data_IF_330028907838
#
_entry.id   IF_330028907838
#
_cell.length_a   1.000
_cell.length_b   1.000
_cell.length_c   1.000
_cell.angle_alpha   90.00
_cell.angle_beta   90.00
_cell.angle_gamma   90.00
#
_symmetry.space_group_name_H-M   'P 1'
#
loop_
_entity.id
_entity.type
_entity.pdbx_description
1 polymer ?
#
# COMPACT_ATOMS: atom_id res chain seq x y z
N UNK A 1 74.18 -25.61 -22.18
CA UNK A 1 73.87 -24.99 -21.08
C UNK A 1 72.45 -24.78 -21.03
N UNK A 2 71.87 -25.84 -19.66
CA UNK A 2 70.39 -25.77 -19.56
C UNK A 2 70.28 -24.33 -19.23
N UNK A 3 68.89 -23.45 -19.05
CA UNK A 3 68.74 -22.59 -18.90
C UNK A 3 68.28 -22.68 -17.67
N UNK A 4 68.69 -22.72 -16.00
CA UNK A 4 67.90 -22.94 -14.88
C UNK A 4 66.44 -21.95 -14.66
N UNK A 5 65.59 -22.69 -15.16
CA UNK A 5 63.95 -21.94 -14.89
C UNK A 5 63.92 -21.43 -13.03
N UNK A 6 64.42 -20.21 -13.01
CA UNK A 6 64.42 -19.81 -11.53
C UNK A 6 62.45 -20.42 -11.38
N UNK A 7 62.02 -21.06 -10.11
CA UNK A 7 60.46 -21.26 -10.10
C UNK A 7 60.67 -20.13 -8.73
N UNK A 8 60.17 -19.08 -9.21
CA UNK A 8 59.27 -17.90 -7.98
C UNK A 8 58.88 -18.70 -6.61
N UNK A 9 59.54 -18.61 -5.37
CA UNK A 9 59.49 -19.10 -4.31
C UNK A 9 57.79 -18.26 -4.24
N UNK A 10 56.75 -19.05 -4.97
CA UNK A 10 55.27 -18.80 -4.72
C UNK A 10 54.59 -18.67 -3.02
N UNK A 11 54.20 -17.25 -2.58
CA UNK A 11 53.58 -17.14 -1.11
C UNK A 11 52.69 -18.24 -0.73
N UNK A 12 52.86 -18.91 0.03
CA UNK A 12 51.73 -19.70 0.82
C UNK A 12 50.33 -18.68 0.72
N UNK A 13 49.50 -19.16 0.18
CA UNK A 13 48.22 -18.40 -0.03
C UNK A 13 46.97 -18.97 0.96
N UNK A 14 46.85 -18.24 1.96
CA UNK A 14 45.37 -18.86 2.82
C UNK A 14 44.08 -18.49 2.06
N UNK A 15 43.03 -19.71 1.61
CA UNK A 15 42.41 -19.79 1.14
C UNK A 15 41.19 -19.03 1.63
N UNK A 16 41.32 -18.32 2.93
CA UNK A 16 40.38 -18.65 3.73
C UNK A 16 40.06 -16.99 3.77
N UNK A 17 41.13 -16.24 2.75
CA UNK A 17 41.54 -15.02 2.94
C UNK A 17 41.05 -14.60 1.17
N UNK A 18 40.73 -15.65 0.28
CA UNK A 18 39.92 -15.21 -1.06
C UNK A 18 38.74 -15.43 -0.85
N UNK A 19 38.24 -14.29 -1.97
CA UNK A 19 36.67 -14.15 -2.16
C UNK A 19 36.26 -15.67 -2.81
N UNK A 20 35.18 -15.98 -2.11
CA UNK A 20 34.17 -16.96 -2.48
C UNK A 20 33.90 -17.15 -3.76
N UNK A 21 33.38 -16.27 -4.93
CA UNK A 21 33.60 -15.91 -5.79
C UNK A 21 34.89 -17.05 -6.50
N UNK A 22 36.31 -16.06 -6.43
CA UNK A 22 37.38 -16.69 -6.62
C UNK A 22 37.78 -17.73 -6.51
N UNK A 23 37.62 -18.51 -5.47
CA UNK A 23 37.49 -19.96 -4.90
C UNK A 23 36.88 -20.43 -5.57
N UNK A 24 35.69 -20.07 -6.17
CA UNK A 24 34.61 -20.85 -7.36
C UNK A 24 35.43 -20.89 -8.63
N UNK A 25 36.19 -20.02 -9.25
CA UNK A 25 36.62 -20.16 -10.29
C UNK A 25 37.95 -20.80 -10.08
N UNK A 26 38.76 -20.77 -9.09
CA UNK A 26 39.75 -21.28 -9.16
C UNK A 26 39.57 -22.70 -8.76
N UNK A 27 38.00 -23.74 -8.14
CA UNK A 27 38.04 -24.58 -8.02
C UNK A 27 37.85 -25.40 -9.59
N UNK A 28 36.72 -24.56 -10.48
CA UNK A 28 36.77 -25.10 -11.91
C UNK A 28 37.82 -25.26 -12.43
N UNK A 29 38.52 -24.25 -12.66
CA UNK A 29 40.17 -24.21 -13.16
C UNK A 29 41.02 -25.06 -12.81
N UNK A 30 41.13 -25.51 -11.69
CA UNK A 30 41.21 -27.03 -11.05
C UNK A 30 41.09 -27.92 -11.72
N UNK A 31 40.10 -28.45 -11.43
CA UNK A 31 39.34 -29.55 -12.17
C UNK A 31 39.16 -29.78 -13.50
N UNK A 32 39.36 -28.36 -14.52
CA UNK A 32 39.71 -28.60 -15.89
C UNK A 32 41.15 -28.91 -15.54
N UNK A 33 42.49 -28.21 -15.37
CA UNK A 33 43.69 -28.85 -15.21
C UNK A 33 44.23 -30.32 -15.08
N UNK A 34 43.14 -30.38 -14.17
CA UNK A 34 43.82 -32.43 -13.72
C UNK A 34 42.80 -33.10 -14.94
N UNK A 35 41.52 -32.88 -15.07
CA UNK A 35 41.32 -33.50 -16.33
C UNK A 35 42.54 -33.65 -17.23
N UNK A 36 42.87 -32.15 -17.95
CA UNK A 36 44.00 -32.22 -18.98
C UNK A 36 45.11 -32.90 -18.96
N UNK A 37 44.91 -33.60 -17.36
CA UNK A 37 45.92 -34.34 -17.01
C UNK A 37 47.21 -34.21 -16.06
N UNK A 38 47.11 -32.98 -15.89
CA UNK A 38 48.36 -32.59 -14.99
C UNK A 38 47.78 -32.55 -13.06
N UNK A 39 49.39 -32.96 -12.87
CA UNK A 39 49.02 -33.58 -11.21
C UNK A 39 48.17 -32.66 -10.05
N UNK A 40 47.30 -33.53 -9.21
CA UNK A 40 46.64 -32.60 -8.19
C UNK A 40 47.51 -31.66 -7.47
N UNK A 41 49.23 -31.94 -7.17
CA UNK A 41 49.86 -31.34 -6.35
C UNK A 41 50.48 -29.97 -7.12
N UNK A 42 50.96 -30.28 -8.54
CA UNK A 42 51.18 -29.39 -9.06
C UNK A 42 49.86 -28.05 -9.09
N UNK A 43 48.64 -28.72 -9.62
CA UNK A 43 47.75 -27.49 -9.67
C UNK A 43 47.74 -26.88 -8.20
N UNK A 44 47.24 -27.50 -7.18
CA UNK A 44 47.70 -26.71 -5.78
C UNK A 44 48.49 -25.83 -5.59
N UNK A 45 49.80 -26.02 -6.52
CA UNK A 45 50.87 -25.24 -5.88
C UNK A 45 50.97 -24.14 -7.02
N UNK A 46 50.65 -24.14 -8.29
CA UNK A 46 50.11 -23.21 -9.30
C UNK A 46 48.72 -22.16 -8.30
N UNK A 47 48.07 -22.29 -7.62
CA UNK A 47 47.57 -21.52 -6.54
C UNK A 47 48.28 -20.77 -5.84
N UNK A 48 48.99 -21.53 -4.56
CA UNK A 48 49.84 -21.56 -3.50
C UNK A 48 48.99 -21.78 -2.84
N UNK A 49 48.41 -22.99 -2.91
CA UNK A 49 47.51 -24.02 -1.96
C UNK A 49 48.10 -25.42 -1.51
N UNK A 50 47.62 -25.60 -0.68
CA UNK A 50 47.96 -26.94 0.24
C UNK A 50 47.40 -28.39 -0.93
N UNK A 51 48.27 -29.27 -1.23
CA UNK A 51 47.80 -30.26 -2.09
C UNK A 51 46.67 -30.91 -1.62
N UNK A 52 45.87 -31.27 -0.50
CA UNK A 52 44.93 -31.41 0.23
C UNK A 52 43.53 -30.52 -0.95
N UNK A 53 43.80 -29.62 -1.12
CA UNK A 53 42.57 -28.45 -1.41
C UNK A 53 41.84 -28.87 -3.04
N UNK A 54 43.37 -29.56 -3.71
CA UNK A 54 42.75 -30.14 -5.07
C UNK A 54 42.47 -31.83 -5.26
N UNK A 55 42.47 -32.29 -4.22
CA UNK A 55 42.09 -33.69 -3.81
C UNK A 55 40.56 -33.33 -3.57
N UNK A 56 40.24 -32.58 -2.42
CA UNK A 56 39.43 -32.14 -2.29
C UNK A 56 38.27 -31.87 -2.85
N UNK A 57 39.28 -30.63 -4.20
CA UNK A 57 38.39 -30.57 -5.45
C UNK A 57 37.64 -31.53 -6.49
N UNK A 58 38.71 -32.58 -6.25
CA UNK A 58 38.34 -33.43 -7.21
C UNK A 58 37.65 -34.90 -6.90
N UNK A 59 37.41 -35.19 -5.43
CA UNK A 59 36.38 -35.67 -4.56
C UNK A 59 35.20 -35.18 -4.95
N UNK A 60 34.88 -34.15 -4.67
CA UNK A 60 33.77 -33.31 -4.49
C UNK A 60 32.72 -33.42 -6.05
N UNK A 61 33.75 -32.80 -6.88
CA UNK A 61 33.69 -33.20 -8.23
C UNK A 61 33.34 -34.23 -8.38
N UNK A 62 34.03 -35.53 -8.41
CA UNK A 62 33.32 -36.98 -8.54
C UNK A 62 31.97 -37.06 -8.10
N UNK A 63 31.44 -36.90 -6.91
CA UNK A 63 30.66 -36.81 -5.83
C UNK A 63 29.12 -36.41 -6.68
N UNK A 64 29.87 -34.96 -7.27
CA UNK A 64 28.50 -34.27 -8.10
C UNK A 64 28.45 -33.10 -8.99
N UNK A 65 29.76 -33.74 -10.11
CA UNK A 65 30.44 -33.14 -11.10
C UNK A 65 30.57 -31.51 -10.68
N UNK A 66 30.62 -30.70 -11.87
CA UNK A 66 31.17 -29.51 -11.85
C UNK A 66 30.43 -28.29 -10.97
N UNK A 67 29.03 -28.85 -10.91
CA UNK A 67 27.92 -28.01 -10.03
C UNK A 67 28.16 -28.11 -8.67
N UNK A 68 29.20 -29.32 -8.23
CA UNK A 68 29.26 -29.35 -7.23
C UNK A 68 30.34 -28.42 -6.10
N UNK A 69 30.95 -27.87 -7.34
CA UNK A 69 31.99 -26.94 -6.85
C UNK A 69 31.36 -25.75 -6.90
N UNK A 70 30.47 -25.50 -7.33
CA UNK A 70 29.80 -24.13 -7.52
C UNK A 70 29.67 -23.41 -5.74
N UNK A 71 29.17 -22.10 -5.47
CA UNK A 71 29.20 -21.63 -4.41
C UNK A 71 27.97 -21.54 -4.03
N UNK A 72 27.68 -22.17 -2.90
CA UNK A 72 25.99 -22.11 -2.40
C UNK A 72 25.83 -21.15 -1.31
N UNK A 73 24.82 -20.79 -1.64
CA UNK A 73 24.43 -19.52 -0.22
C UNK A 73 23.94 -20.69 0.62
N UNK A 74 24.42 -20.38 1.82
CA UNK A 74 24.33 -20.89 3.15
C UNK A 74 23.07 -21.02 3.56
N UNK A 75 22.57 -21.78 3.84
CA UNK A 75 21.02 -22.03 4.43
C UNK A 75 20.89 -21.21 5.11
N UNK A 76 21.60 -20.35 5.91
CA UNK A 76 21.37 -19.75 7.58
C UNK A 76 20.55 -19.94 8.62
N UNK A 77 20.12 -19.57 9.47
CA UNK A 77 19.74 -19.74 10.47
C UNK A 77 18.26 -20.40 10.26
N UNK A 78 17.77 -21.33 10.57
CA UNK A 78 16.39 -21.93 10.44
C UNK A 78 15.42 -20.67 10.76
N UNK A 79 14.49 -21.00 10.29
CA UNK A 79 13.47 -19.88 10.66
C UNK A 79 12.59 -20.55 11.74
N UNK A 80 11.94 -19.52 12.37
CA UNK A 80 11.51 -19.77 13.69
C UNK A 80 10.01 -20.28 13.48
N UNK A 81 9.26 -20.17 11.95
CA UNK A 81 8.21 -20.96 11.89
C UNK A 81 8.46 -21.45 10.42
N UNK A 82 7.50 -22.60 10.57
CA UNK A 82 7.61 -23.87 9.69
C UNK A 82 6.68 -23.17 8.73
N UNK A 83 7.19 -23.51 6.95
CA UNK A 83 6.37 -23.23 6.00
C UNK A 83 4.68 -23.19 6.26
N UNK A 84 4.07 -24.39 6.80
CA UNK A 84 3.05 -24.62 7.19
C UNK A 84 2.26 -23.69 7.91
N UNK A 85 3.09 -22.86 8.78
CA UNK A 85 2.69 -21.51 10.25
C UNK A 85 2.80 -20.73 9.33
N UNK A 86 3.32 -20.43 8.56
CA UNK A 86 3.96 -19.00 7.77
C UNK A 86 2.79 -19.27 6.96
N UNK A 87 1.94 -20.50 5.89
CA UNK A 87 0.49 -20.46 5.30
C UNK A 87 -0.57 -19.91 6.59
N UNK A 88 -0.52 -20.40 7.79
CA UNK A 88 -1.74 -20.30 8.75
C UNK A 88 -1.96 -19.02 8.72
N UNK A 89 -0.70 -18.46 8.88
CA UNK A 89 -0.63 -16.45 9.30
C UNK A 89 -1.10 -15.63 8.36
N UNK A 90 -0.91 -16.11 6.84
CA UNK A 90 -1.41 -15.95 5.42
C UNK A 90 -2.92 -15.90 5.83
N UNK A 91 -3.72 -17.07 6.12
CA UNK A 91 -4.99 -17.40 6.41
C UNK A 91 -5.49 -16.72 7.20
N UNK A 92 -4.90 -16.38 8.08
CA UNK A 92 -5.32 -15.52 9.32
C UNK A 92 -5.68 -13.99 8.98
N UNK A 93 -5.13 -13.56 8.69
CA UNK A 93 -5.03 -11.85 8.28
C UNK A 93 -5.13 -11.65 6.26
N UNK A 94 -5.14 -12.90 5.74
CA UNK A 94 -5.43 -12.26 3.96
C UNK A 94 -7.42 -12.43 4.07
N UNK A 95 -7.83 -11.35 3.14
CA UNK A 95 -9.37 -11.39 3.32
C UNK A 95 -10.26 -11.71 4.99
N UNK A 96 -9.88 -11.11 6.18
CA UNK A 96 -10.67 -11.49 7.16
C UNK A 96 -10.48 -10.21 8.41
N UNK A 97 -11.56 -9.63 9.27
CA UNK A 97 -11.55 -8.73 9.58
C UNK A 97 -11.02 -9.52 11.18
N UNK A 98 -9.93 -9.18 11.70
CA UNK A 98 -9.30 -9.20 13.15
C UNK A 98 -10.33 -9.15 14.36
N UNK A 99 -11.80 -8.66 14.11
CA UNK A 99 -13.06 -8.83 15.05
C UNK A 99 -13.21 -10.36 14.85
N UNK A 100 -13.24 -10.80 13.95
CA UNK A 100 -13.69 -12.80 14.30
C UNK A 100 -12.60 -13.07 15.04
N UNK A 101 -11.69 -12.87 15.24
CA UNK A 101 -10.10 -13.05 15.67
C UNK A 101 -10.49 -12.49 17.35
N UNK A 102 -11.09 -11.71 17.83
CA UNK A 102 -11.07 -11.19 19.25
C UNK A 102 -10.15 -9.85 19.19
N UNK A 103 -10.39 -9.29 18.66
CA UNK A 103 -9.15 -8.04 18.67
C UNK A 103 -10.73 -7.06 18.51
N UNK A 104 -10.50 -5.92 19.46
CA UNK A 104 -11.65 -5.16 19.53
C UNK A 104 -11.48 -4.07 18.30
N UNK A 105 -10.07 -3.83 17.63
CA UNK A 105 -9.86 -3.17 16.16
C UNK A 105 -10.27 -3.90 15.06
N UNK A 106 -10.44 -3.67 14.31
CA UNK A 106 -11.00 -3.89 12.69
C UNK A 106 -9.69 -3.95 12.45
N UNK A 107 -8.19 -3.99 12.42
CA UNK A 107 -7.10 -3.48 11.66
C UNK A 107 -5.95 -4.71 12.19
N UNK A 108 -5.13 -5.53 11.12
CA UNK A 108 -4.01 -6.07 11.07
C UNK A 108 -3.32 -5.30 11.52
N UNK A 109 -2.80 -5.34 12.81
CA UNK A 109 -1.94 -4.61 13.25
C UNK A 109 0.10 -5.82 13.33
N UNK A 110 0.79 -5.34 13.28
CA UNK A 110 1.91 -6.71 13.49
C UNK A 110 1.69 -6.75 15.13
N UNK A 111 1.57 -5.68 16.10
CA UNK A 111 1.40 -6.46 17.42
C UNK A 111 0.08 -7.90 17.58
N UNK A 112 -1.07 -7.45 16.78
CA UNK A 112 -2.09 -8.27 16.82
C UNK A 112 -1.74 -9.78 16.04
N UNK A 113 -0.89 -9.82 14.96
CA UNK A 113 -0.30 -11.10 14.34
C UNK A 113 0.76 -11.32 15.14
N UNK A 114 1.31 -10.94 16.14
CA UNK A 114 2.52 -11.12 16.86
C UNK A 114 1.73 -12.06 18.16
N UNK A 115 1.13 -11.53 18.46
CA UNK A 115 0.53 -12.37 20.38
C UNK A 115 -0.67 -13.60 19.33
N UNK A 116 -1.07 -13.84 18.28
CA UNK A 116 -1.68 -14.93 17.27
C UNK A 116 -0.86 -15.64 17.15
N UNK A 117 0.34 -15.19 16.50
CA UNK A 117 1.55 -16.27 16.35
C UNK A 117 1.81 -17.02 17.73
N UNK A 118 2.07 -16.19 18.88
CA UNK A 118 2.62 -16.40 19.78
C UNK A 118 1.17 -17.62 20.82
N UNK A 119 0.19 -17.39 20.13
CA UNK A 119 -0.75 -18.05 20.87
C UNK A 119 -1.47 -19.60 20.15
N UNK A 120 -0.92 -19.36 18.84
CA UNK A 120 -1.25 -20.39 18.08
C UNK A 120 0.01 -21.08 17.02
N UNK A 121 0.82 -20.79 17.38
CA UNK A 121 2.33 -21.30 17.15
C UNK A 121 3.06 -21.71 17.69
N UNK A 122 3.19 -20.93 19.49
CA UNK A 122 3.59 -21.43 20.35
C UNK A 122 5.39 -20.41 20.28
N UNK A 123 5.55 -19.75 19.35
CA UNK A 123 6.63 -19.06 19.46
C UNK A 123 6.35 -17.40 19.14
N UNK A 124 7.25 -16.99 19.86
CA UNK A 124 8.02 -15.81 20.18
C UNK A 124 8.57 -14.98 18.67
N UNK A 125 8.01 -13.80 18.22
CA UNK A 125 8.66 -13.27 17.17
C UNK A 125 8.90 -11.63 17.55
N UNK A 126 9.65 -11.26 17.48
CA UNK A 126 10.11 -9.33 17.46
C UNK A 126 8.82 -9.12 16.74
N UNK A 127 8.54 -7.57 16.61
CA UNK A 127 7.52 -6.83 15.69
C UNK A 127 8.24 -6.30 14.63
N UNK A 128 9.05 -6.24 14.46
CA UNK A 128 10.36 -6.91 13.23
C UNK A 128 10.29 -7.89 12.51
N UNK A 129 10.59 -9.00 13.11
CA UNK A 129 10.36 -9.85 12.37
C UNK A 129 9.09 -10.32 11.93
N UNK A 130 8.24 -9.74 12.29
CA UNK A 130 6.33 -10.00 11.85
C UNK A 130 6.20 -9.14 10.79
N UNK A 131 6.69 -8.35 11.01
CA UNK A 131 7.05 -7.16 9.44
C UNK A 131 7.53 -7.92 8.57
N UNK A 132 8.69 -8.89 8.25
CA UNK A 132 9.39 -9.32 7.34
C UNK A 132 8.88 -10.35 7.10
N UNK A 133 8.48 -11.34 8.15
CA UNK A 133 7.20 -12.44 7.56
C UNK A 133 5.88 -11.97 6.85
N UNK A 134 5.50 -11.05 7.50
CA UNK A 134 4.15 -10.61 5.96
C UNK A 134 4.58 -9.55 4.87
N UNK A 135 5.74 -9.44 5.29
CA UNK A 135 6.49 -9.30 3.50
C UNK A 135 6.83 -10.42 2.53
N UNK A 136 7.21 -11.08 3.22
CA UNK A 136 8.16 -12.48 2.74
C UNK A 136 6.65 -13.14 1.98
N UNK A 137 5.51 -13.12 2.48
CA UNK A 137 4.04 -13.70 2.64
C UNK A 137 3.37 -12.88 1.78
N UNK A 138 4.18 -11.54 1.13
CA UNK A 138 3.00 -10.80 0.26
C UNK A 138 2.16 -9.85 0.39
N UNK A 139 2.32 -9.83 1.76
CA UNK A 139 1.62 -8.92 2.46
C UNK A 139 1.83 -7.40 2.38
N UNK A 140 1.47 -6.58 2.30
CA UNK A 140 1.48 -4.52 2.35
C UNK A 140 0.32 -4.39 3.25
N UNK A 141 1.01 -3.53 4.15
CA UNK A 141 -0.01 -2.66 4.78
C UNK A 141 -0.78 -1.69 3.70
N UNK A 142 -2.29 -2.02 3.73
CA UNK A 142 -3.04 -1.48 2.52
C UNK A 142 -4.25 -0.39 3.66
N UNK A 143 -4.64 0.75 3.45
CA UNK A 143 -5.35 1.50 3.97
C UNK A 143 -7.21 0.24 3.46
N UNK A 144 -7.84 0.08 4.51
CA UNK A 144 -9.11 -0.88 3.90
C UNK A 144 -9.90 0.58 3.37
N UNK A 145 -11.18 0.33 2.22
CA UNK A 145 -12.25 0.63 2.37
C UNK A 145 -12.97 0.90 3.11
N UNK A 146 -13.29 1.94 3.73
CA UNK A 146 -14.16 2.15 4.93
C UNK A 146 -15.75 1.97 3.63
N UNK A 147 -16.53 0.75 3.96
CA UNK A 147 -17.87 0.55 3.81
C UNK A 147 -18.81 0.55 5.19
N UNK A 148 -19.81 1.71 5.23
CA UNK A 148 -20.62 1.96 5.77
C UNK A 148 -21.88 0.37 6.02
N UNK A 149 -22.13 -0.08 7.35
CA UNK A 149 -22.86 -1.79 7.20
C UNK A 149 -24.00 -1.46 6.91
N UNK A 150 -24.49 -0.48 6.95
CA UNK A 150 -25.89 -0.19 6.88
C UNK A 150 -25.83 0.07 5.24
N UNK A 151 -26.41 -1.08 4.86
CA UNK A 151 -26.43 -0.92 2.92
C UNK A 151 -27.64 -1.61 2.62
N UNK A 152 -28.53 -1.10 2.19
CA UNK A 152 -29.98 -1.92 1.09
C UNK A 152 -29.12 -1.40 -0.21
N UNK A 153 -28.90 -2.70 -0.71
CA UNK A 153 -28.29 -3.17 -1.76
C UNK A 153 -29.46 -2.96 -3.07
N UNK A 154 -30.81 -3.12 -2.98
CA UNK A 154 -31.99 -2.99 -3.63
C UNK A 154 -32.24 -1.12 -4.25
N UNK A 155 -32.13 -0.85 -2.59
CA UNK A 155 -32.67 1.01 -2.84
C UNK A 155 -31.81 1.11 -4.14
N UNK A 156 -30.32 1.30 -4.26
CA UNK A 156 -29.50 1.30 -4.77
C UNK A 156 -29.47 1.31 -6.49
N UNK A 157 -30.20 0.02 -6.80
CA UNK A 157 -30.48 -0.31 -8.12
C UNK A 157 -31.36 -0.10 -8.73
N UNK A 158 -32.20 0.33 -8.60
CA UNK A 158 -33.35 0.65 -8.90
C UNK A 158 -33.57 2.35 -9.51
N UNK A 159 -32.85 3.08 -8.57
CA UNK A 159 -33.29 4.58 -8.64
C UNK A 159 -32.42 5.58 -9.53
N UNK A 160 -31.19 4.92 -9.96
CA UNK A 160 -29.85 5.35 -10.28
C UNK A 160 -30.63 5.27 -11.79
N UNK A 161 -30.55 3.72 -12.28
CA UNK A 161 -31.59 4.03 -13.55
C UNK A 161 -32.41 4.87 -14.36
N UNK A 162 -33.47 5.11 -13.53
CA UNK A 162 -34.00 5.84 -13.76
C UNK A 162 -33.88 6.89 -13.91
N UNK A 163 -33.34 7.79 -13.08
CA UNK A 163 -33.18 9.07 -13.48
C UNK A 163 -31.73 9.17 -13.85
N UNK A 164 -31.35 8.25 -14.70
CA UNK A 164 -30.28 8.35 -16.16
C UNK A 164 -31.21 8.55 -17.33
N UNK A 165 -32.62 7.54 -17.62
CA UNK A 165 -33.51 7.20 -18.53
C UNK A 165 -33.80 8.75 -18.28
N UNK A 166 -34.75 9.23 -17.28
CA UNK A 166 -35.07 10.64 -17.55
C UNK A 166 -34.46 12.28 -18.35
N UNK A 167 -33.23 12.12 -17.61
CA UNK A 167 -31.88 13.00 -18.34
C UNK A 167 -31.97 12.85 -19.48
N UNK A 168 -31.21 11.36 -19.81
CA UNK A 168 -31.55 11.75 -21.54
C UNK A 168 -32.78 11.70 -22.32
N UNK A 169 -34.15 11.87 -21.86
CA UNK A 169 -34.85 12.21 -22.53
C UNK A 169 -34.89 13.32 -22.40
N UNK A 170 -34.46 14.24 -21.64
CA UNK A 170 -34.68 15.79 -21.55
C UNK A 170 -33.10 16.72 -22.15
N UNK A 171 -32.56 15.79 -22.63
CA UNK A 171 -31.53 15.91 -23.01
C UNK A 171 -30.45 16.52 -21.71
N UNK A 172 -30.94 16.42 -20.66
CA UNK A 172 -29.87 17.24 -19.52
C UNK A 172 -28.74 16.61 -19.03
N UNK A 173 -27.74 16.96 -18.65
CA UNK A 173 -26.39 16.65 -17.86
C UNK A 173 -26.80 16.33 -16.37
N UNK A 174 -26.15 15.48 -15.97
CA UNK A 174 -25.77 14.44 -15.12
C UNK A 174 -24.93 15.27 -14.09
N UNK A 175 -25.11 15.85 -13.06
CA UNK A 175 -23.40 16.57 -11.93
C UNK A 175 -24.35 15.72 -10.69
N UNK A 176 -23.09 14.96 -10.20
CA UNK A 176 -23.14 14.32 -9.38
C UNK A 176 -22.40 15.53 -7.79
N UNK A 177 -22.82 15.81 -7.08
CA UNK A 177 -22.67 16.81 -5.70
C UNK A 177 -21.94 16.06 -4.28
N UNK A 178 -20.90 16.69 -3.59
CA UNK A 178 -20.63 16.58 -2.64
C UNK A 178 -20.01 18.17 -2.30
N UNK A 179 -20.05 17.91 -0.74
CA UNK A 179 -19.59 18.51 -0.04
C UNK A 179 -17.88 17.88 0.83
N UNK A 180 -16.58 19.27 0.88
CA UNK A 180 -16.13 18.72 1.93
C UNK A 180 -15.55 20.00 2.45
N UNK A 181 -15.33 19.66 4.23
CA UNK A 181 -14.61 20.44 4.79
C UNK A 181 -13.06 20.43 5.23
N UNK A 182 -12.50 21.28 4.84
CA UNK A 182 -11.06 21.38 4.83
C UNK A 182 -10.56 22.34 6.39
N UNK A 183 -10.70 21.84 7.23
CA UNK A 183 -9.70 22.10 8.58
C UNK A 183 -7.81 22.85 8.20
N UNK A 184 -7.83 23.94 8.60
CA UNK A 184 -6.28 24.21 8.84
C UNK A 184 -5.88 23.80 10.05
N UNK A 185 -6.10 22.29 10.76
CA UNK A 185 -5.31 21.92 11.44
C UNK A 185 -4.21 21.89 11.16
N UNK A 186 -3.27 22.51 12.35
CA UNK A 186 -1.72 21.85 12.52
C UNK A 186 -1.20 20.66 13.11
N UNK A 187 -1.06 19.44 12.32
CA UNK A 187 -1.60 18.08 12.61
C UNK A 187 -0.43 17.91 13.59
N UNK A 188 -0.86 17.98 14.76
CA UNK A 188 -0.12 17.58 16.32
C UNK A 188 0.65 16.36 16.04
N UNK A 189 1.09 16.00 14.95
CA UNK A 189 2.15 14.78 14.77
C UNK A 189 3.32 15.20 15.93
N UNK A 190 3.12 13.29 16.08
CA UNK A 190 4.67 13.41 17.91
C UNK A 190 5.66 13.56 17.10
N UNK A 191 6.61 14.62 17.62
CA UNK A 191 7.94 14.84 17.25
C UNK A 191 8.66 14.24 18.61
N UNK A 192 10.29 13.90 17.89
CA UNK A 192 11.00 13.77 18.70
C UNK A 192 11.51 14.47 19.61
N UNK A 193 11.89 14.68 20.91
CA UNK A 193 12.39 15.39 21.71
C UNK A 193 12.80 14.87 22.91
N UNK A 194 13.74 15.34 23.57
CA UNK A 194 14.39 14.76 24.53
C UNK A 194 12.84 14.20 25.93
N UNK A 195 13.63 13.14 26.00
CA UNK A 195 13.08 12.63 27.46
C UNK A 195 12.82 13.62 28.52
N UNK A 196 11.39 13.85 28.92
CA UNK A 196 11.18 14.56 29.81
C UNK A 196 10.88 16.44 29.48
N UNK A 197 10.93 16.64 28.10
CA UNK A 197 11.06 17.89 27.62
C UNK A 197 10.00 17.55 26.70
N UNK A 198 9.16 18.49 26.75
CA UNK A 198 7.77 18.56 25.86
C UNK A 198 8.35 19.78 24.63
N UNK A 199 8.31 19.90 23.93
CA UNK A 199 8.64 21.02 22.42
C UNK A 199 7.38 21.55 22.57
N UNK A 200 7.45 23.03 22.50
CA UNK A 200 6.31 23.98 22.52
C UNK A 200 6.15 24.55 20.84
N UNK A 201 5.19 24.16 20.15
CA UNK A 201 4.69 24.83 19.18
C UNK A 201 3.80 25.79 18.94
N UNK A 202 4.16 26.90 18.87
CA UNK A 202 3.54 28.08 18.37
C UNK A 202 2.37 27.80 17.45
N UNK A 203 0.96 27.69 17.76
CA UNK A 203 -0.09 27.68 16.47
C UNK A 203 -1.15 28.82 16.34
N UNK A 204 -1.83 29.02 15.76
CA UNK A 204 -2.91 30.64 15.42
C UNK A 204 -3.54 29.88 16.46
N UNK A 205 -4.28 30.83 17.33
CA UNK A 205 -5.47 30.89 18.50
C UNK A 205 -6.63 30.50 17.86
N UNK A 206 -7.16 31.09 16.69
CA UNK A 206 -8.15 30.98 16.05
C UNK A 206 -7.85 29.97 14.67
N UNK A 207 -9.19 28.72 14.94
CA UNK A 207 -9.11 27.73 14.03
C UNK A 207 -10.10 28.35 12.93
N UNK A 208 -9.36 28.24 11.86
CA UNK A 208 -9.88 28.28 10.25
C UNK A 208 -10.16 27.06 10.13
N UNK A 209 -11.68 27.20 9.29
CA UNK A 209 -11.98 25.99 8.10
C UNK A 209 -12.93 26.64 6.89
N UNK A 210 -12.52 25.96 6.15
CA UNK A 210 -12.90 26.49 4.47
C UNK A 210 -13.89 25.12 4.28
N UNK A 211 -14.94 25.35 3.89
CA UNK A 211 -15.85 24.03 3.07
C UNK A 211 -15.13 24.41 1.43
N UNK A 212 -15.35 22.95 0.77
CA UNK A 212 -15.31 23.64 -0.66
C UNK A 212 -17.11 22.46 -1.27
N UNK A 213 -17.85 22.82 -1.95
CA UNK A 213 -18.82 22.10 -2.65
C UNK A 213 -17.82 22.00 -4.03
N UNK A 214 -18.18 20.88 -4.66
CA UNK A 214 -18.07 20.15 -6.16
C UNK A 214 -19.40 19.64 -6.35
N UNK A 215 -18.94 19.47 -8.29
CA UNK A 215 -20.26 18.44 -8.96
C UNK A 215 -19.17 17.60 -10.15
N UNK A 216 -18.66 17.21 -9.84
CA UNK A 216 -18.44 16.03 -11.48
C UNK A 216 -19.72 15.42 -12.16
N UNK A 217 -19.55 15.38 -13.72
CA UNK A 217 -20.05 14.58 -14.51
C UNK A 217 -19.48 13.53 -15.20
N UNK A 218 -19.98 12.73 -15.76
CA UNK A 218 -19.43 11.47 -16.29
C UNK A 218 -18.79 11.73 -17.61
N UNK A 219 -19.12 13.06 -18.38
CA UNK A 219 -18.39 13.64 -19.24
C UNK A 219 -17.48 14.25 -19.07
N UNK A 220 -16.71 14.38 -17.92
CA UNK A 220 -15.02 15.19 -17.29
C UNK A 220 -15.82 16.74 -17.12
N UNK A 221 -17.28 17.21 -17.19
CA UNK A 221 -17.67 18.27 -16.52
C UNK A 221 -17.12 18.47 -15.02
N UNK A 222 -16.47 19.29 -14.49
CA UNK A 222 -16.27 19.83 -13.14
C UNK A 222 -16.60 21.20 -13.25
N UNK A 223 -17.13 21.62 -12.04
CA UNK A 223 -17.73 22.94 -11.12
C UNK A 223 -16.94 22.28 -9.05
N UNK A 224 -16.84 24.02 -9.22
CA UNK A 224 -16.69 24.01 -7.57
C UNK A 224 -16.72 25.11 -6.73
N UNK A 225 -16.75 25.69 -5.61
CA UNK A 225 -16.65 26.75 -5.15
C UNK A 225 -16.28 26.57 -3.48
N UNK A 226 -15.62 27.65 -3.12
CA UNK A 226 -15.32 27.33 -1.42
C UNK A 226 -16.40 28.47 -0.74
N UNK A 227 -15.97 27.97 0.41
CA UNK A 227 -17.05 28.97 1.32
C UNK A 227 -16.96 28.89 2.61
N UNK A 228 -16.91 29.99 3.88
CA UNK A 228 -16.60 29.60 5.25
C UNK A 228 -18.14 28.82 5.84
N UNK A 229 -17.84 28.45 7.12
CA UNK A 229 -18.89 27.60 7.86
C UNK A 229 -19.09 26.31 7.51
N UNK A 230 -20.31 26.04 7.70
CA UNK A 230 -21.28 24.81 7.68
C UNK A 230 -22.07 24.84 6.54
N UNK A 231 -22.64 23.69 5.92
CA UNK A 231 -23.42 24.11 4.46
C UNK A 231 -25.01 24.13 5.49
N UNK A 232 -25.52 24.96 5.52
CA UNK A 232 -26.85 25.42 5.27
C UNK A 232 -27.72 25.14 4.04
N UNK A 233 -29.49 25.74 4.23
CA UNK A 233 -30.57 25.67 2.82
C UNK A 233 -29.75 26.95 2.19
N UNK A 234 -29.27 27.87 3.16
CA UNK A 234 -29.61 29.29 1.97
C UNK A 234 -27.84 29.33 1.55
N UNK A 235 -27.11 29.39 1.99
CA UNK A 235 -25.93 28.96 1.50
C UNK A 235 -25.72 27.64 0.31
N UNK A 236 -26.40 26.69 -0.07
CA UNK A 236 -26.60 26.04 -0.64
C UNK A 236 -27.43 25.95 -1.91
N UNK A 237 -28.39 27.28 -1.20
CA UNK A 237 -28.79 27.83 -2.72
C UNK A 237 -28.27 28.52 -3.85
N UNK A 238 -27.50 29.73 -2.19
CA UNK A 238 -26.40 30.77 -3.15
C UNK A 238 -25.47 29.40 -4.06
N UNK A 239 -24.85 28.32 -3.90
CA UNK A 239 -23.92 27.77 -4.63
C UNK A 239 -24.44 27.46 -5.83
N UNK A 240 -26.16 26.89 -5.57
CA UNK A 240 -26.56 26.14 -6.63
C UNK A 240 -27.35 27.55 -7.89
N UNK A 241 -27.12 28.73 -6.91
CA UNK A 241 -27.36 29.68 -8.55
C UNK A 241 -26.12 30.28 -8.94
N UNK A 242 -24.59 30.21 -7.99
CA UNK A 242 -23.60 30.10 -8.47
C UNK A 242 -23.36 29.37 -9.73
N UNK A 243 -23.94 27.72 -9.71
CA UNK A 243 -23.23 26.42 -10.10
C UNK A 243 -24.54 26.67 -11.33
N UNK A 244 -25.53 27.11 -11.42
CA UNK A 244 -26.42 27.82 -12.50
C UNK A 244 -26.48 28.65 -13.29
N UNK A 245 -25.11 29.41 -12.85
CA UNK A 245 -24.69 30.80 -13.95
C UNK A 245 -23.80 30.54 -15.12
N UNK A 246 -24.44 31.04 -16.63
CA UNK A 246 -24.14 30.74 -17.63
C UNK A 246 -24.40 29.47 -18.10
N UNK A 247 -24.64 28.76 -17.18
CA UNK A 247 -25.09 27.38 -17.97
C UNK A 247 -26.69 27.11 -18.79
N UNK A 248 -26.10 26.74 -19.75
CA UNK A 248 -27.53 26.75 -20.94
C UNK A 248 -28.57 25.40 -20.54
N UNK A 249 -28.10 24.19 -20.68
CA UNK A 249 -28.57 22.81 -20.52
C UNK A 249 -29.23 22.85 -18.88
N UNK A 250 -29.91 21.82 -19.06
CA UNK A 250 -31.22 21.45 -17.80
C UNK A 250 -29.95 20.45 -17.23
N UNK A 251 -29.89 20.55 -15.60
CA UNK A 251 -29.15 19.38 -14.75
C UNK A 251 -30.01 18.87 -14.03
N UNK A 252 -29.76 17.25 -13.85
CA UNK A 252 -30.16 16.32 -12.81
C UNK A 252 -29.19 17.00 -11.98
N UNK A 253 -28.98 16.97 -10.62
CA UNK A 253 -28.14 17.09 -9.79
C UNK A 253 -28.35 15.79 -8.51
N UNK A 254 -27.77 14.89 -8.56
CA UNK A 254 -27.36 13.73 -7.11
C UNK A 254 -26.79 14.42 -6.14
N UNK A 255 -27.14 14.14 -5.06
CA UNK A 255 -26.71 14.55 -4.09
C UNK A 255 -27.16 13.44 -2.95
N UNK A 256 -25.97 13.43 -1.62
CA UNK A 256 -27.09 12.64 -0.16
C UNK A 256 -28.52 13.06 0.57
N UNK A 257 -28.08 12.81 1.45
CA UNK A 257 -29.70 12.96 2.29
C UNK A 257 -29.72 14.32 2.65
N UNK A 258 -28.64 15.01 3.27
CA UNK A 258 -28.56 15.88 4.05
C UNK A 258 -29.55 16.98 4.18
N UNK A 259 -30.21 16.90 5.66
CA UNK A 259 -31.75 18.04 5.70
C UNK A 259 -31.18 19.45 4.77
N UNK A 260 -30.21 20.25 5.09
CA UNK A 260 -29.66 21.07 4.35
C UNK A 260 -30.20 21.25 3.15
N UNK A 261 -30.34 20.60 2.03
CA UNK A 261 -30.71 20.00 0.90
C UNK A 261 -31.99 19.79 0.70
N UNK A 262 -33.26 19.92 1.76
CA UNK A 262 -34.47 19.14 2.00
C UNK A 262 -35.52 20.50 2.55
N UNK A 263 -34.24 21.82 2.82
CA UNK A 263 -35.36 22.91 3.28
C UNK A 263 -36.30 23.42 2.58
N UNK A 264 -37.42 24.07 3.20
CA UNK A 264 -38.02 24.75 1.87
C UNK A 264 -37.74 25.61 1.02
N UNK A 265 -36.95 26.43 1.02
CA UNK A 265 -36.30 27.56 0.26
C UNK A 265 -35.41 26.90 -0.67
N UNK A 266 -34.71 25.52 -0.09
CA UNK A 266 -34.12 25.00 -1.42
C UNK A 266 -35.19 24.34 -2.30
N UNK A 267 -36.63 24.13 -2.32
CA UNK A 267 -37.56 23.88 -3.15
C UNK A 267 -37.99 24.72 -3.85
N UNK A 268 -38.45 25.58 -2.95
CA UNK A 268 -39.03 26.45 -3.86
C UNK A 268 -37.80 27.51 -5.20
N UNK A 269 -36.61 27.46 -4.36
CA UNK A 269 -35.57 28.19 -5.39
C UNK A 269 -35.58 27.23 -6.40
N UNK A 270 -35.51 25.62 -6.44
CA UNK A 270 -35.35 24.80 -7.39
C UNK A 270 -36.70 24.76 -8.45
N UNK A 271 -38.10 24.81 -7.79
CA UNK A 271 -39.18 24.98 -8.57
C UNK A 271 -39.33 25.99 -9.21
N UNK A 272 -38.81 27.17 -8.98
CA UNK A 272 -38.26 28.70 -9.20
C UNK A 272 -37.70 28.52 -11.09
N UNK A 273 -36.28 27.61 -10.91
CA UNK A 273 -35.55 27.05 -12.26
C UNK A 273 -36.46 26.52 -13.30
N UNK A 274 -37.82 26.10 -12.88
CA UNK A 274 -39.30 25.61 -14.20
C UNK A 274 -38.17 24.20 -15.17
N UNK A 275 -37.87 23.35 -14.14
CA UNK A 275 -36.99 22.54 -14.74
C UNK A 275 -35.79 22.26 -14.97
N UNK A 276 -34.85 23.65 -14.84
CA UNK A 276 -33.39 23.80 -15.45
C UNK A 276 -32.44 23.04 -14.70
N UNK A 277 -33.25 22.80 -13.28
CA UNK A 277 -32.32 22.40 -12.24
C UNK A 277 -33.13 21.59 -11.39
N UNK A 278 -33.17 19.59 -11.65
CA UNK A 278 -33.72 18.68 -10.98
C UNK A 278 -32.52 18.14 -9.58
N UNK A 279 -33.47 18.40 -8.63
CA UNK A 279 -32.45 17.25 -7.60
C UNK A 279 -33.16 16.15 -7.36
N UNK A 280 -31.95 14.95 -7.23
CA UNK A 280 -32.08 13.54 -6.99
C UNK A 280 -31.38 13.33 -5.66
N UNK A 281 -31.80 12.67 -4.94
CA UNK A 281 -31.53 12.02 -3.44
C UNK A 281 -31.22 10.78 -3.71
N UNK A 282 -29.56 10.43 -3.27
CA UNK A 282 -29.22 9.33 -2.90
C UNK A 282 -29.66 8.61 -1.57
N UNK A 283 -30.26 7.36 -1.26
CA UNK A 283 -30.69 6.59 -0.05
C UNK A 283 -29.75 7.41 1.13
N UNK A 284 -29.75 7.34 2.55
CA UNK A 284 -29.09 7.63 2.66
C UNK A 284 -27.85 6.60 3.43
N UNK A 285 -27.64 5.65 2.62
CA UNK A 285 -26.99 4.57 2.97
C UNK A 285 -25.64 4.28 1.63
N UNK A 286 -25.79 5.47 1.01
CA UNK A 286 -24.89 4.66 -0.30
C UNK A 286 -23.73 6.29 -0.90
N UNK A 287 -23.29 6.61 -0.05
CA UNK A 287 -22.14 7.87 -0.09
C UNK A 287 -21.13 7.22 -1.46
N UNK A 288 -20.39 6.30 -1.32
CA UNK A 288 -19.70 5.42 -2.55
C UNK A 288 -20.28 5.04 -3.75
N UNK A 289 -21.41 5.48 -4.30
CA UNK A 289 -21.74 5.85 -5.60
C UNK A 289 -22.15 7.41 -6.21
N UNK A 290 -21.33 8.41 -5.18
CA UNK A 290 -21.41 9.75 -5.76
C UNK A 290 -19.95 10.03 -5.84
N UNK A 291 -19.58 9.93 -7.27
CA UNK A 291 -17.73 9.83 -7.92
C UNK A 291 -17.13 10.82 -7.21
N UNK A 292 -17.98 12.31 -7.26
CA UNK A 292 -17.56 12.90 -6.67
C UNK A 292 -17.09 13.13 -4.84
N UNK A 293 -17.69 12.03 -4.21
CA UNK A 293 -17.16 11.52 -3.19
C UNK A 293 -15.55 11.18 -3.00
N UNK A 294 -14.91 10.72 -4.24
CA UNK A 294 -13.76 10.13 -4.33
C UNK A 294 -12.62 11.66 -4.69
N UNK A 295 -13.22 12.55 -5.33
CA UNK A 295 -12.37 13.95 -5.57
C UNK A 295 -12.44 14.19 -4.19
N UNK A 296 -13.53 14.63 -3.51
CA UNK A 296 -13.57 15.20 -2.14
C UNK A 296 -12.57 14.34 -0.69
N UNK A 297 -12.89 13.21 -1.18
CA UNK A 297 -11.89 12.33 -0.46
C UNK A 297 -10.51 11.92 -0.57
N UNK A 298 -10.16 12.39 -1.82
CA UNK A 298 -8.46 12.37 -2.34
C UNK A 298 -7.55 13.43 -2.01
N UNK A 299 -8.58 14.57 -1.30
CA UNK A 299 -7.70 15.72 -0.86
C UNK A 299 -8.07 15.38 0.96
N UNK A 300 -6.60 15.66 1.73
CA UNK A 300 -6.64 14.93 3.13
C UNK A 300 -7.57 15.73 3.85
N UNK A 301 -8.38 15.33 3.95
CA UNK A 301 -9.45 15.44 5.03
C UNK A 301 -8.45 14.91 6.40
N UNK A 302 -7.95 15.86 7.23
CA UNK A 302 -7.39 15.26 8.40
C UNK A 302 -8.58 14.76 9.19
N UNK A 303 -9.39 13.59 9.06
CA UNK A 303 -10.20 12.71 10.10
C UNK A 303 -9.15 12.29 10.60
N UNK A 304 -8.67 12.10 11.96
CA UNK A 304 -8.00 11.42 13.20
C UNK A 304 -9.35 10.40 13.37
#
# INVERSE_FOLDING_TARGET
MPVSAVQPSMMKRDGRLVSRAALEEMRLMALQRMGEGESPAEVASSFGLHRGWAYKVLARAQEGGAGALMTRKGSGRPRTLTPTQERQVLGWVNGKNPRQHGVDFGLWTRQVVRERIEKKCAARLSLASVGTLLARLGLSPQKPLQHAYQRDPLAVAQTYPATVKHAKREKAEIDFWDESGFRADAVQARTWAVKGVTPVVAVPGQRQSISAASAVNSKGGFWFAVYSGGLNGEVFVDLLKRMMKGRRRSIHLVLDGLPAHKTRGVRDDVDSLKGRLTLHFLPGDAPDLNPDALVCGATPSARA
#
